data_IF_323410111729
#
_entry.id   IF_323410111729
#
_cell.length_a   1.000
_cell.length_b   1.000
_cell.length_c   1.000
_cell.angle_alpha   90.00
_cell.angle_beta   90.00
_cell.angle_gamma   90.00
#
_symmetry.space_group_name_H-M   'P 1'
#
loop_
_entity.id
_entity.type
_entity.pdbx_description
1 polymer ?
#
# COMPACT_ATOMS: atom_id res chain seq x y z
N UNK A 1 29.93 -5.44 -11.11
CA UNK A 1 28.74 -6.04 -12.13
C UNK A 1 27.82 -4.60 -11.49
N UNK A 2 26.94 -4.40 -12.89
CA UNK A 2 25.85 -3.08 -12.26
C UNK A 2 24.62 -4.11 -13.27
N UNK A 3 23.48 -3.59 -12.49
CA UNK A 3 22.40 -3.84 -13.52
C UNK A 3 21.01 -3.41 -12.75
N UNK A 4 20.25 -2.78 -13.75
CA UNK A 4 19.04 -2.02 -13.91
C UNK A 4 17.90 -2.61 -14.44
N UNK A 5 16.87 -2.60 -13.77
CA UNK A 5 15.55 -2.92 -13.90
C UNK A 5 14.27 -2.19 -13.89
N UNK A 6 13.47 -2.24 -15.43
CA UNK A 6 12.61 -1.42 -15.23
C UNK A 6 11.28 -2.18 -15.52
N UNK A 7 10.03 -1.90 -15.17
CA UNK A 7 8.44 -2.54 -15.74
C UNK A 7 7.80 -1.36 -15.08
N UNK A 8 7.27 -1.25 -16.45
CA UNK A 8 5.93 -0.44 -16.08
C UNK A 8 4.99 -1.04 -17.13
N UNK A 9 3.13 -1.10 -16.50
CA UNK A 9 2.02 -1.45 -17.28
C UNK A 9 1.57 -0.33 -16.59
N UNK A 10 0.39 -0.22 -18.26
CA UNK A 10 -0.61 0.58 -18.06
C UNK A 10 -1.52 -0.25 -18.87
N UNK A 11 -2.99 -0.18 -18.06
CA UNK A 11 -4.13 -0.79 -18.17
C UNK A 11 -5.18 0.04 -18.31
N UNK A 12 -6.21 0.03 -18.96
CA UNK A 12 -7.66 0.93 -19.27
C UNK A 12 -8.38 -0.15 -19.48
N UNK A 13 -9.85 -0.07 -18.87
CA UNK A 13 -11.14 -0.31 -19.45
C UNK A 13 -11.49 -0.16 -20.54
N UNK A 14 -11.31 -0.31 -21.92
CA UNK A 14 -11.94 0.58 -23.03
C UNK A 14 -13.41 -0.18 -23.03
N UNK A 15 -14.40 -0.53 -22.22
CA UNK A 15 -15.12 -1.10 -22.27
C UNK A 15 -15.79 -2.75 -21.65
N UNK A 16 -17.03 -2.31 -21.18
CA UNK A 16 -17.76 -3.34 -20.14
C UNK A 16 -18.33 -4.57 -20.56
N UNK A 17 -19.96 -3.95 -20.95
CA UNK A 17 -20.78 -4.69 -22.01
C UNK A 17 -21.84 -3.47 -22.44
N UNK A 18 -21.49 -3.64 -24.09
CA UNK A 18 -22.40 -3.13 -24.85
C UNK A 18 -23.14 -3.55 -25.73
N UNK A 19 -24.47 -3.14 -26.12
CA UNK A 19 -25.80 -4.19 -26.24
C UNK A 19 -25.34 -5.61 -26.40
N UNK A 20 -25.38 -5.86 -25.25
CA UNK A 20 -25.68 -7.27 -25.45
C UNK A 20 -27.08 -7.91 -25.16
N UNK A 21 -27.33 -8.75 -25.86
CA UNK A 21 -28.67 -9.64 -25.86
C UNK A 21 -28.52 -10.31 -25.06
N UNK A 22 -29.58 -10.42 -24.18
CA UNK A 22 -29.30 -12.35 -23.61
C UNK A 22 -30.46 -13.10 -24.38
N UNK A 23 -29.68 -14.39 -24.34
CA UNK A 23 -30.13 -15.29 -25.13
C UNK A 23 -31.15 -15.83 -24.76
N UNK A 24 -31.77 -15.75 -23.62
CA UNK A 24 -33.10 -16.27 -23.06
C UNK A 24 -34.19 -15.23 -23.48
N UNK A 25 -33.86 -14.25 -22.29
CA UNK A 25 -35.03 -12.91 -22.50
C UNK A 25 -35.11 -11.98 -23.54
N UNK A 26 -34.15 -12.09 -24.76
CA UNK A 26 -33.81 -11.14 -25.81
C UNK A 26 -33.61 -9.94 -25.41
N UNK A 27 -33.31 -9.53 -23.93
CA UNK A 27 -33.06 -8.02 -22.86
C UNK A 27 -31.85 -7.82 -23.68
N UNK A 28 -31.75 -6.31 -23.70
CA UNK A 28 -30.22 -5.82 -24.28
C UNK A 28 -29.89 -5.15 -23.08
N UNK A 29 -28.33 -5.49 -22.45
CA UNK A 29 -27.89 -4.62 -21.33
C UNK A 29 -26.77 -4.06 -21.91
N UNK A 30 -26.69 -3.16 -21.33
CA UNK A 30 -25.47 -1.46 -21.45
C UNK A 30 -24.39 -2.16 -19.48
N UNK A 31 -23.87 -1.79 -19.75
CA UNK A 31 -22.78 -1.79 -18.30
C UNK A 31 -21.76 -0.67 -18.47
N UNK A 32 -21.77 0.42 -18.17
CA UNK A 32 -20.98 0.85 -18.36
C UNK A 32 -20.11 1.52 -16.99
N UNK A 33 -20.26 0.68 -15.73
CA UNK A 33 -20.17 0.42 -14.54
C UNK A 33 -20.97 -0.76 -13.45
N UNK A 34 -19.41 -1.02 -13.13
CA UNK A 34 -19.22 -2.77 -12.27
C UNK A 34 -18.89 -2.46 -11.14
N UNK A 35 -19.86 -1.91 -9.94
CA UNK A 35 -19.44 -2.79 -8.79
C UNK A 35 -18.77 -3.60 -8.40
N UNK A 36 -17.80 -4.30 -7.96
CA UNK A 36 -17.65 -5.60 -6.94
C UNK A 36 -17.95 -5.66 -5.80
N UNK A 37 -18.93 -6.62 -5.42
CA UNK A 37 -19.24 -6.56 -4.22
C UNK A 37 -18.04 -7.02 -3.06
N UNK A 38 -18.40 -6.36 -1.86
CA UNK A 38 -17.47 -6.97 -0.92
C UNK A 38 -17.58 -8.65 -0.42
N UNK A 39 -18.72 -8.93 -0.56
CA UNK A 39 -19.23 -9.75 -0.14
C UNK A 39 -18.65 -11.48 -0.94
N UNK A 40 -18.13 -10.53 -1.70
CA UNK A 40 -17.39 -11.63 -3.13
C UNK A 40 -15.85 -11.59 -2.82
N UNK A 41 -15.49 -10.98 -1.66
CA UNK A 41 -14.08 -10.37 -1.50
C UNK A 41 -13.21 -9.45 -2.00
N UNK A 42 -14.11 -8.65 -2.54
CA UNK A 42 -13.62 -7.55 -3.68
C UNK A 42 -13.76 -5.72 -2.82
N UNK A 43 -12.80 -5.53 -2.45
CA UNK A 43 -12.92 -4.48 -1.53
C UNK A 43 -12.84 -4.76 0.14
N UNK A 44 -13.18 -3.91 0.87
CA UNK A 44 -13.08 -3.84 2.43
C UNK A 44 -13.84 -3.07 3.19
N UNK A 45 -14.65 -2.91 3.80
CA UNK A 45 -15.56 -2.24 4.67
C UNK A 45 -16.24 -0.98 3.70
N UNK A 46 -15.87 0.18 3.36
CA UNK A 46 -16.52 1.00 2.84
C UNK A 46 -15.62 1.20 1.43
N UNK A 47 -14.15 0.71 0.90
CA UNK A 47 -13.48 0.46 0.16
C UNK A 47 -14.38 -0.47 -0.81
N UNK A 48 -13.87 -0.17 -2.09
CA UNK A 48 -14.89 -0.46 -3.07
C UNK A 48 -14.29 -0.39 -4.78
N UNK A 49 -14.08 -2.12 -5.32
CA UNK A 49 -13.21 -1.91 -6.11
C UNK A 49 -14.61 -1.54 -7.51
N UNK A 50 -14.42 -0.23 -8.26
CA UNK A 50 -15.36 0.03 -9.43
C UNK A 50 -14.90 -0.24 -10.69
N UNK A 51 -15.17 -1.21 -11.63
CA UNK A 51 -14.55 -1.22 -12.82
C UNK A 51 -15.96 -0.18 -13.71
N UNK A 52 -15.16 0.90 -14.56
CA UNK A 52 -15.87 2.02 -15.19
C UNK A 52 -15.04 1.83 -16.59
N UNK A 53 -15.26 2.13 -17.73
CA UNK A 53 -15.07 2.68 -18.95
C UNK A 53 -13.66 4.10 -18.77
N UNK A 54 -12.44 4.01 -19.16
CA UNK A 54 -11.56 4.27 -18.67
C UNK A 54 -10.73 4.68 -17.71
N UNK A 55 -11.32 3.21 -16.57
CA UNK A 55 -10.46 3.08 -15.36
C UNK A 55 -9.59 1.95 -15.44
N UNK A 56 -8.94 1.66 -14.48
CA UNK A 56 -8.23 0.57 -14.52
C UNK A 56 -8.72 -0.40 -13.53
N UNK A 57 -8.56 -1.91 -13.92
CA UNK A 57 -8.90 -2.81 -13.19
C UNK A 57 -8.44 -2.81 -11.27
N UNK A 58 -7.58 -2.03 -10.87
CA UNK A 58 -7.05 -1.56 -9.51
C UNK A 58 -7.61 -0.45 -8.92
N UNK A 59 -8.60 -0.08 -9.76
CA UNK A 59 -9.39 1.41 -9.14
C UNK A 59 -10.04 0.95 -8.38
N UNK A 60 -9.82 1.93 -6.92
CA UNK A 60 -10.47 1.63 -5.65
C UNK A 60 -11.13 3.12 -5.23
N UNK A 61 -12.67 2.77 -4.91
CA UNK A 61 -13.44 4.16 -4.44
C UNK A 61 -14.26 3.73 -3.53
N UNK A 62 -14.84 4.75 -2.85
CA UNK A 62 -15.73 5.01 -1.98
C UNK A 62 -16.60 5.96 -2.19
N UNK A 63 -17.98 5.13 -1.23
CA UNK A 63 -19.38 5.97 -1.94
C UNK A 63 -19.43 6.79 0.15
N UNK A 64 -18.12 6.69 0.85
CA UNK A 64 -18.54 7.20 1.99
C UNK A 64 -17.48 8.64 2.05
N UNK A 65 -18.22 9.78 2.92
CA UNK A 65 -16.89 10.62 3.29
C UNK A 65 -17.68 11.65 4.37
N UNK A 66 -16.58 12.52 5.13
CA UNK A 66 -17.59 13.65 6.07
C UNK A 66 -18.66 14.35 5.41
N UNK A 67 -19.26 14.48 5.87
CA UNK A 67 -20.56 15.50 5.39
C UNK A 67 -19.82 16.96 5.11
N UNK A 68 -20.10 17.55 3.59
CA UNK A 68 -19.41 18.71 3.53
C UNK A 68 -20.30 19.78 3.24
N UNK A 69 -20.02 20.68 2.91
CA UNK A 69 -21.03 22.12 2.48
C UNK A 69 -20.30 22.18 1.51
N UNK A 70 -21.30 23.32 0.87
CA UNK A 70 -20.74 23.74 -1.03
C UNK A 70 -19.16 23.72 -1.50
N UNK A 71 -18.75 24.35 -0.59
CA UNK A 71 -17.35 24.72 -0.59
C UNK A 71 -16.24 24.06 -0.30
N UNK A 72 -16.76 22.39 0.49
CA UNK A 72 -16.12 21.09 0.57
C UNK A 72 -15.46 21.33 1.99
N UNK A 73 -15.74 22.25 2.74
CA UNK A 73 -15.40 22.24 4.28
C UNK A 73 -15.98 21.19 5.16
N UNK A 74 -15.56 20.03 5.75
CA UNK A 74 -16.33 19.58 6.66
C UNK A 74 -17.40 20.02 7.53
N UNK A 75 -18.52 19.77 7.90
CA UNK A 75 -19.39 20.00 8.66
C UNK A 75 -19.35 19.66 10.18
N UNK A 76 -19.22 20.36 11.10
CA UNK A 76 -19.53 20.41 12.49
C UNK A 76 -20.48 20.79 13.05
N UNK A 77 -21.30 20.15 13.65
CA UNK A 77 -22.13 20.10 14.51
C UNK A 77 -22.63 20.98 15.68
N UNK A 78 -23.76 21.32 15.89
CA UNK A 78 -23.81 22.27 17.59
C UNK A 78 -23.16 21.73 18.46
N UNK A 79 -22.54 20.15 18.37
CA UNK A 79 -22.04 19.75 19.85
C UNK A 79 -20.60 19.81 19.55
N UNK A 80 -20.22 20.26 18.40
CA UNK A 80 -18.59 20.25 17.70
C UNK A 80 -18.50 18.69 17.23
N UNK A 81 -19.19 18.29 16.58
CA UNK A 81 -18.78 16.74 16.30
C UNK A 81 -19.08 16.67 14.84
N UNK A 82 -17.99 15.82 13.69
CA UNK A 82 -18.49 15.70 12.44
C UNK A 82 -19.20 14.48 12.49
N UNK A 83 -20.12 14.41 11.57
CA UNK A 83 -20.47 13.37 10.78
C UNK A 83 -20.12 12.81 9.48
N UNK A 84 -19.94 11.11 9.40
CA UNK A 84 -19.46 10.10 8.00
C UNK A 84 -20.93 10.07 7.63
N UNK A 85 -21.08 10.39 6.03
CA UNK A 85 -22.57 9.75 5.18
C UNK A 85 -21.70 8.56 4.14
N UNK A 86 -22.48 7.89 3.86
CA UNK A 86 -22.64 6.75 3.13
C UNK A 86 -23.05 7.11 1.67
N UNK A 87 -23.41 7.98 1.08
CA UNK A 87 -23.89 8.10 -0.14
C UNK A 87 -23.16 9.52 -0.76
N UNK A 88 -22.10 10.07 -0.97
CA UNK A 88 -21.49 11.20 -1.38
C UNK A 88 -20.23 10.84 -2.54
N UNK A 89 -21.05 9.83 -3.39
CA UNK A 89 -21.07 9.16 -4.77
C UNK A 89 -19.61 8.71 -5.05
N UNK A 90 -19.17 8.07 -6.50
CA UNK A 90 -18.12 7.72 -6.01
C UNK A 90 -17.15 8.75 -6.31
N UNK A 91 -16.53 8.41 -5.04
CA UNK A 91 -15.30 9.10 -4.61
C UNK A 91 -13.82 8.29 -5.15
N UNK A 92 -12.89 8.16 -6.55
CA UNK A 92 -11.94 7.77 -6.71
C UNK A 92 -10.98 8.26 -5.77
N UNK A 93 -10.69 7.02 -5.14
CA UNK A 93 -9.07 6.59 -4.09
C UNK A 93 -7.84 6.83 -5.00
N UNK A 94 -8.02 6.24 -5.89
CA UNK A 94 -6.37 5.84 -6.78
C UNK A 94 -6.91 4.51 -7.35
N UNK A 95 -5.77 3.93 -7.40
CA UNK A 95 -5.48 2.84 -8.44
C UNK A 95 -4.17 1.99 -7.25
N UNK A 96 -4.37 0.72 -7.03
CA UNK A 96 -4.07 -0.12 -6.03
C UNK A 96 -2.44 -0.87 -6.60
N UNK A 97 -2.55 -0.85 -7.86
CA UNK A 97 -1.35 -0.97 -9.29
C UNK A 97 -0.36 0.51 -9.71
N UNK A 98 0.34 -0.33 -9.52
CA UNK A 98 2.22 0.49 -9.45
C UNK A 98 2.21 1.59 -10.84
N UNK A 99 2.53 2.53 -11.19
CA UNK A 99 2.72 3.02 -12.44
C UNK A 99 3.78 2.33 -12.84
N UNK A 100 5.10 1.91 -12.05
CA UNK A 100 6.42 1.55 -12.39
C UNK A 100 7.06 0.88 -11.30
N UNK A 101 7.71 -0.18 -11.42
CA UNK A 101 8.45 -0.81 -10.79
C UNK A 101 9.72 -0.39 -11.11
N UNK A 102 11.08 -0.29 -10.45
CA UNK A 102 12.06 0.00 -10.43
C UNK A 102 13.26 -1.51 -9.67
N UNK A 103 14.21 -1.59 -10.08
CA UNK A 103 15.39 -2.28 -9.20
C UNK A 103 16.66 -2.32 -9.78
N UNK A 104 17.51 -1.75 -8.80
CA UNK A 104 18.88 -1.56 -9.07
C UNK A 104 20.14 -2.23 -8.53
N UNK A 105 20.24 -3.32 -8.72
CA UNK A 105 21.59 -4.42 -8.21
C UNK A 105 23.03 -4.17 -8.49
N UNK A 106 23.81 -3.89 -7.93
CA UNK A 106 25.43 -3.35 -7.92
C UNK A 106 25.98 -4.97 -6.96
N UNK A 107 27.13 -5.30 -7.59
CA UNK A 107 28.06 -6.46 -7.31
C UNK A 107 29.29 -6.14 -7.23
N UNK A 108 30.11 -6.22 -6.50
CA UNK A 108 31.83 -5.78 -6.52
C UNK A 108 32.63 -6.82 -6.11
N UNK A 109 33.76 -7.05 -6.84
CA UNK A 109 34.46 -8.12 -6.12
C UNK A 109 35.95 -7.39 -6.38
N UNK A 110 36.75 -7.03 -5.36
CA UNK A 110 38.08 -6.64 -5.33
C UNK A 110 38.98 -7.76 -4.09
N UNK A 111 40.00 -8.64 -4.32
CA UNK A 111 41.04 -9.14 -4.07
C UNK A 111 40.35 -10.22 -2.73
N UNK A 112 39.36 -10.92 -3.47
CA UNK A 112 38.34 -11.88 -2.54
C UNK A 112 37.46 -11.47 -1.63
N UNK A 113 37.01 -10.10 -1.45
CA UNK A 113 36.18 -9.38 -1.05
C UNK A 113 34.77 -9.13 -2.01
N UNK A 114 34.07 -9.71 -1.46
CA UNK A 114 32.89 -9.80 -2.28
C UNK A 114 31.50 -9.13 -1.73
N UNK A 115 30.81 -7.79 -2.46
CA UNK A 115 30.04 -6.61 -1.71
C UNK A 115 28.92 -6.23 -2.62
N UNK A 116 27.93 -6.32 -2.49
CA UNK A 116 26.16 -5.99 -3.22
C UNK A 116 25.47 -5.09 -2.40
N UNK A 117 24.49 -4.76 -3.29
CA UNK A 117 23.13 -4.12 -2.60
C UNK A 117 22.17 -4.32 -3.66
N UNK A 118 21.14 -4.69 -3.67
CA UNK A 118 19.77 -4.09 -4.44
C UNK A 118 18.89 -3.22 -3.92
N UNK A 119 18.69 -2.39 -4.19
CA UNK A 119 17.44 -1.11 -4.26
C UNK A 119 16.54 -1.28 -5.04
N UNK A 120 15.09 -1.82 -4.73
CA UNK A 120 13.97 -1.78 -5.21
C UNK A 120 13.53 -0.27 -5.14
N UNK A 121 12.21 0.50 -6.06
CA UNK A 121 11.61 0.86 -6.00
C UNK A 121 10.14 0.99 -6.52
N UNK A 122 8.84 0.79 -6.27
CA UNK A 122 7.26 0.82 -6.35
C UNK A 122 7.11 2.47 -6.37
N UNK A 123 6.75 2.77 -7.60
CA UNK A 123 5.95 4.32 -7.83
C UNK A 123 4.96 4.19 -8.20
N UNK A 124 3.85 5.10 -7.59
CA UNK A 124 2.60 5.09 -7.75
C UNK A 124 2.20 3.74 -6.97
N UNK A 125 0.39 4.07 -7.21
CA UNK A 125 -0.38 2.72 -6.42
C UNK A 125 -0.33 3.51 -5.44
N UNK A 126 -2.02 2.95 -4.70
CA UNK A 126 -2.61 3.49 -3.56
C UNK A 126 -2.34 1.82 -2.68
N UNK A 127 -2.32 2.32 -1.32
CA UNK A 127 -2.84 1.15 0.00
C UNK A 127 -3.95 1.92 0.62
N UNK A 128 -5.23 1.30 0.98
CA UNK A 128 -5.56 1.54 2.46
C UNK A 128 -5.63 0.48 3.62
N UNK A 129 -5.86 1.53 4.54
CA UNK A 129 -5.59 0.48 6.01
C UNK A 129 -6.25 0.40 6.77
N UNK A 130 -7.10 -0.63 6.96
CA UNK A 130 -8.04 -0.78 7.91
C UNK A 130 -7.01 -1.02 9.55
N UNK A 131 -6.37 -1.53 9.38
CA UNK A 131 -5.37 -1.41 10.40
C UNK A 131 -5.06 -0.28 10.97
N UNK A 132 -4.88 0.83 10.55
CA UNK A 132 -4.47 2.14 10.83
C UNK A 132 -5.59 2.74 11.66
N UNK A 133 -6.89 2.72 11.06
CA UNK A 133 -8.18 2.78 11.23
C UNK A 133 -8.48 1.93 12.87
N UNK A 134 -8.28 0.88 13.03
CA UNK A 134 -8.75 0.48 14.10
C UNK A 134 -7.62 1.08 15.16
N UNK A 135 -6.66 1.37 15.10
CA UNK A 135 -5.51 1.69 15.87
C UNK A 135 -5.90 3.56 16.22
N UNK A 136 -6.08 4.18 15.53
CA UNK A 136 -6.90 5.39 15.31
C UNK A 136 -8.06 6.08 16.26
N UNK A 137 -9.54 4.32 15.71
CA UNK A 137 -10.42 4.37 16.95
C UNK A 137 -10.11 3.85 18.04
N UNK A 138 -9.29 2.84 18.64
CA UNK A 138 -9.09 3.22 19.87
C UNK A 138 -7.97 3.70 20.65
N UNK A 139 -7.77 4.76 19.98
CA UNK A 139 -6.81 6.04 20.47
C UNK A 139 -4.80 5.44 20.89
N UNK A 140 -4.74 4.34 19.91
CA UNK A 140 -3.40 3.81 20.30
C UNK A 140 -2.05 3.93 19.13
N UNK A 141 -2.66 4.89 17.84
CA UNK A 141 -1.92 5.16 16.91
C UNK A 141 -1.28 6.05 17.63
N UNK A 142 0.04 6.89 16.83
CA UNK A 142 0.84 7.92 17.20
C UNK A 142 -0.05 9.02 16.60
N UNK A 143 -0.79 9.03 16.02
CA UNK A 143 -2.00 10.02 14.97
C UNK A 143 -2.57 10.81 16.12
N UNK A 144 -3.81 9.56 16.30
CA UNK A 144 -3.99 10.13 18.08
C UNK A 144 -4.09 10.37 19.07
N UNK A 145 -2.44 9.95 19.07
CA UNK A 145 -1.22 10.36 20.44
C UNK A 145 -1.71 12.12 19.97
N UNK A 146 -0.46 12.18 19.02
CA UNK A 146 -0.79 13.64 18.97
C UNK A 146 -1.68 14.68 18.70
N UNK A 147 -3.06 13.82 18.19
CA UNK A 147 -4.34 14.82 18.51
C UNK A 147 -4.47 15.26 19.37
N UNK A 148 -4.53 13.87 20.74
CA UNK A 148 -4.86 14.28 22.46
C UNK A 148 -4.05 15.74 22.77
N UNK A 149 -2.35 15.61 22.30
CA UNK A 149 -1.40 16.10 22.44
C UNK A 149 -2.10 17.39 22.54
N UNK A 150 -2.17 17.82 21.32
CA UNK A 150 -2.65 19.13 20.43
C UNK A 150 -3.85 19.92 21.24
N UNK A 151 -4.50 18.91 21.70
CA UNK A 151 -5.92 19.46 22.42
C UNK A 151 -6.84 19.43 21.33
N UNK A 152 -6.79 18.86 20.46
CA UNK A 152 -7.92 18.21 19.54
C UNK A 152 -7.49 18.23 17.76
N UNK A 153 -8.30 17.85 17.08
CA UNK A 153 -7.95 17.76 15.66
C UNK A 153 -8.73 18.94 15.19
N UNK A 154 -7.71 19.38 14.17
CA UNK A 154 -7.69 20.65 13.50
C UNK A 154 -9.11 20.18 12.57
N UNK A 155 -10.09 21.00 11.84
CA UNK A 155 -11.27 20.98 11.01
C UNK A 155 -10.84 22.13 10.25
N UNK A 156 -10.77 22.63 8.99
CA UNK A 156 -10.65 23.42 7.92
C UNK A 156 -9.85 24.51 8.44
N UNK A 157 -9.18 23.92 9.73
CA UNK A 157 -8.15 25.18 9.64
C UNK A 157 -9.02 26.09 10.47
N UNK A 158 -9.92 26.19 10.88
CA UNK A 158 -10.38 26.96 12.00
C UNK A 158 -10.89 26.40 13.51
N UNK A 159 -11.95 24.96 13.38
CA UNK A 159 -12.12 24.60 14.43
C UNK A 159 -11.30 23.46 15.12
N UNK A 160 -11.71 23.14 16.57
CA UNK A 160 -10.91 21.58 17.02
C UNK A 160 -12.40 20.75 18.00
N UNK A 161 -12.00 19.53 17.06
CA UNK A 161 -13.10 18.89 17.51
C UNK A 161 -12.15 18.10 18.33
N UNK A 162 -13.19 17.50 19.40
CA UNK A 162 -12.52 16.17 19.83
C UNK A 162 -11.68 15.63 19.71
N UNK A 163 -10.52 14.72 19.81
CA UNK A 163 -9.99 13.58 18.88
C UNK A 163 -10.70 12.53 19.02
N UNK A 164 -11.16 11.69 20.45
CA UNK A 164 -12.06 10.81 20.62
C UNK A 164 -13.13 10.89 19.56
N UNK A 165 -14.27 11.98 19.87
CA UNK A 165 -15.46 12.01 18.86
C UNK A 165 -14.81 11.77 17.39
N UNK A 166 -14.01 12.88 16.87
CA UNK A 166 -13.11 12.51 15.25
C UNK A 166 -13.00 11.45 15.50
N UNK A 167 -12.45 10.61 15.87
CA UNK A 167 -11.87 8.77 15.25
C UNK A 167 -13.08 8.19 15.79
N UNK A 168 -13.88 8.23 16.03
CA UNK A 168 -15.10 7.31 16.61
C UNK A 168 -16.12 7.59 15.27
N UNK A 169 -15.70 8.42 14.41
CA UNK A 169 -16.82 8.79 13.73
C UNK A 169 -16.09 8.33 12.05
N UNK A 170 -14.60 8.84 11.73
CA UNK A 170 -13.41 8.32 10.42
C UNK A 170 -13.12 7.01 10.99
N UNK A 171 -12.98 6.83 11.68
CA UNK A 171 -12.40 5.61 11.79
C UNK A 171 -13.34 4.04 12.03
N UNK A 172 -14.51 4.65 12.53
CA UNK A 172 -15.81 3.02 12.64
C UNK A 172 -15.56 2.54 11.82
N UNK A 173 -16.11 1.40 11.49
CA UNK A 173 -16.56 0.20 10.36
C UNK A 173 -15.25 0.29 9.64
N UNK A 174 -13.76 0.17 10.13
CA UNK A 174 -12.46 -0.27 9.48
C UNK A 174 -12.30 1.23 8.79
N UNK A 175 -12.88 2.45 9.12
CA UNK A 175 -12.55 3.33 8.71
C UNK A 175 -13.15 4.48 7.39
N UNK A 176 -12.90 5.68 7.30
CA UNK A 176 -13.45 6.11 6.34
C UNK A 176 -12.25 6.75 5.27
N UNK A 177 -12.22 5.55 3.78
CA UNK A 177 -11.35 5.31 2.88
C UNK A 177 -10.40 6.21 2.70
N UNK A 178 -11.31 7.63 2.56
CA UNK A 178 -10.63 8.70 2.06
C UNK A 178 -9.84 9.59 3.02
N UNK A 179 -9.75 9.00 4.34
CA UNK A 179 -8.56 9.33 5.35
C UNK A 179 -7.64 8.53 5.73
N UNK A 180 -7.77 6.91 5.49
CA UNK A 180 -6.61 5.74 5.49
C UNK A 180 -6.20 5.36 4.17
N UNK A 181 -6.13 6.23 2.91
CA UNK A 181 -5.42 5.19 1.68
C UNK A 181 -4.11 6.32 1.62
N UNK A 182 -3.26 5.97 1.88
CA UNK A 182 -1.72 6.33 1.50
C UNK A 182 -1.63 5.87 -0.02
N UNK A 183 0.20 6.72 -0.27
CA UNK A 183 0.56 6.74 -1.40
C UNK A 183 1.27 5.04 -1.28
N UNK A 184 1.46 4.10 -2.05
CA UNK A 184 1.75 2.76 -2.25
C UNK A 184 3.18 2.98 -2.31
N UNK A 185 3.84 4.45 -2.98
CA UNK A 185 4.98 4.38 -3.72
C UNK A 185 6.56 4.05 -2.50
N UNK A 186 7.43 3.59 -2.41
CA UNK A 186 8.39 3.40 -1.61
C UNK A 186 9.58 2.66 -2.16
N UNK A 187 10.47 3.62 -2.27
CA UNK A 187 12.22 3.19 -2.13
C UNK A 187 12.83 2.28 -0.54
N UNK A 188 13.58 1.66 -1.23
CA UNK A 188 13.96 0.58 -0.13
C UNK A 188 15.24 -0.58 -0.62
N UNK A 189 16.40 -0.39 0.46
CA UNK A 189 17.75 -1.30 0.23
C UNK A 189 16.56 -2.79 0.51
N UNK A 190 16.21 -3.13 -0.42
CA UNK A 190 15.98 -4.45 -0.20
C UNK A 190 17.04 -5.74 0.48
N UNK A 191 17.93 -5.67 -0.38
CA UNK A 191 19.40 -6.30 -0.26
C UNK A 191 20.73 -5.83 0.07
N UNK A 192 21.31 -6.33 0.82
CA UNK A 192 22.97 -6.05 0.75
C UNK A 192 23.70 -7.46 1.72
N UNK A 193 25.10 -7.29 1.25
CA UNK A 193 25.68 -8.93 1.73
C UNK A 193 27.31 -8.38 1.27
N UNK A 194 28.03 -8.58 2.56
CA UNK A 194 29.50 -8.34 1.99
C UNK A 194 30.19 -9.80 2.51
N UNK A 195 31.01 -10.06 1.32
CA UNK A 195 31.48 -11.92 2.13
C UNK A 195 33.29 -11.25 1.50
N UNK A 196 33.95 -12.21 1.92
CA UNK A 196 35.20 -13.11 1.57
C UNK A 196 35.50 -14.40 0.88
N UNK A 197 36.27 -14.25 -0.02
CA UNK A 197 36.25 -15.62 -0.89
C UNK A 197 38.17 -15.87 -0.30
N UNK A 198 37.78 -17.23 0.90
CA UNK A 198 39.12 -17.80 1.02
C UNK A 198 39.98 -18.34 0.01
N UNK A 199 41.48 -17.41 -0.77
CA UNK A 199 41.80 -18.46 -2.01
C UNK A 199 42.74 -20.18 -1.22
N UNK A 200 41.85 -20.61 -2.10
CA UNK A 200 42.34 -22.31 -2.00
C UNK A 200 44.05 -22.39 -1.73
N UNK A 201 44.98 -21.52 -2.23
CA UNK A 201 46.40 -21.56 -1.94
C UNK A 201 46.58 -21.11 -0.42
N UNK A 202 45.57 -20.89 0.70
CA UNK A 202 45.43 -21.12 2.31
C UNK A 202 44.87 -22.13 2.46
N UNK A 203 44.43 -23.08 2.01
CA UNK A 203 43.54 -24.18 2.14
C UNK A 203 44.42 -25.42 1.72
N UNK A 204 45.25 -25.18 1.37
CA UNK A 204 46.53 -26.50 0.50
C UNK A 204 45.80 -26.71 -0.58
N UNK A 205 45.13 -26.18 -1.69
CA UNK A 205 44.55 -26.16 -2.40
C UNK A 205 43.41 -27.45 -2.87
N UNK A 206 42.83 -27.49 -1.86
CA UNK A 206 41.65 -28.36 -1.82
C UNK A 206 40.18 -27.99 -1.90
N UNK A 207 40.04 -26.37 -1.71
CA UNK A 207 39.10 -26.36 -2.01
C UNK A 207 38.95 -24.09 -1.66
N UNK A 208 37.58 -23.88 -2.31
CA UNK A 208 37.91 -22.38 -1.91
C UNK A 208 36.34 -22.39 -0.74
N UNK A 209 36.64 -21.24 -0.08
CA UNK A 209 35.68 -21.04 1.08
C UNK A 209 35.27 -19.55 0.85
N UNK A 210 33.82 -19.21 0.34
CA UNK A 210 33.31 -18.09 0.90
C UNK A 210 32.69 -18.22 1.94
N UNK A 211 32.56 -16.62 2.41
CA UNK A 211 31.88 -16.67 3.80
C UNK A 211 31.07 -15.34 3.76
N UNK A 212 30.06 -15.28 3.90
CA UNK A 212 29.22 -13.70 3.13
C UNK A 212 28.26 -13.28 4.84
N UNK A 213 27.89 -12.24 5.30
CA UNK A 213 27.36 -11.75 5.90
C UNK A 213 25.78 -11.14 4.60
N UNK A 214 24.51 -11.34 5.33
CA UNK A 214 23.43 -10.93 3.99
C UNK A 214 22.48 -10.64 5.06
N UNK A 215 21.85 -8.83 4.59
CA UNK A 215 21.27 -8.81 5.08
C UNK A 215 19.58 -8.23 4.17
N UNK A 216 18.39 -8.77 4.31
CA UNK A 216 17.29 -8.39 3.62
C UNK A 216 16.57 -7.61 4.39
N UNK A 217 15.69 -7.24 3.45
CA UNK A 217 14.64 -5.86 3.78
C UNK A 217 15.33 -4.45 4.94
N UNK A 218 16.78 -4.18 4.93
CA UNK A 218 17.32 -3.15 5.61
C UNK A 218 17.11 -2.44 5.78
N UNK A 219 16.28 -1.53 4.81
CA UNK A 219 15.98 -0.05 5.13
C UNK A 219 14.66 0.08 3.96
N UNK A 220 13.87 0.79 4.69
CA UNK A 220 12.85 1.68 3.75
C UNK A 220 13.04 3.14 3.93
N UNK A 221 14.33 3.71 2.78
CA UNK A 221 14.19 4.98 2.68
C UNK A 221 13.60 5.95 2.51
N UNK A 222 12.58 5.41 1.60
CA UNK A 222 11.26 6.43 1.02
C UNK A 222 10.22 5.56 1.21
N UNK A 223 9.19 6.25 2.44
CA UNK A 223 7.75 5.82 2.39
C UNK A 223 6.97 7.00 2.76
N UNK A 224 6.03 7.20 2.72
CA UNK A 224 4.65 7.90 2.89
C UNK A 224 4.06 7.29 3.80
N UNK A 225 3.47 6.42 3.62
CA UNK A 225 2.50 5.38 4.61
C UNK A 225 3.32 5.20 6.15
N UNK A 226 2.23 5.48 6.74
CA UNK A 226 3.00 4.79 8.60
C UNK A 226 3.32 3.44 8.76
N UNK A 227 3.20 2.92 7.64
CA UNK A 227 3.42 1.53 7.65
C UNK A 227 4.33 0.65 6.68
N UNK A 228 4.82 -0.43 6.15
CA UNK A 228 5.08 -0.81 5.07
C UNK A 228 4.16 -0.89 4.09
N UNK A 229 4.01 -0.16 2.95
CA UNK A 229 2.87 -0.40 1.92
C UNK A 229 3.01 -1.53 0.79
N UNK A 230 3.48 -2.44 1.18
CA UNK A 230 3.77 -4.01 0.58
C UNK A 230 3.30 -5.17 1.36
N UNK A 231 3.37 -5.06 2.77
CA UNK A 231 2.68 -5.91 3.60
C UNK A 231 0.88 -5.86 3.57
N UNK A 232 0.41 -6.05 2.34
CA UNK A 232 -0.91 -6.15 1.92
C UNK A 232 -1.46 -7.69 1.97
N UNK A 233 -3.01 -7.62 2.50
CA UNK A 233 -3.59 -9.29 2.61
C UNK A 233 -3.65 -10.10 1.44
N UNK A 234 -3.42 -9.47 0.48
CA UNK A 234 -3.28 -10.51 -0.57
C UNK A 234 -2.52 -9.91 -2.25
N UNK A 235 -1.82 -10.70 -2.95
CA UNK A 235 -1.60 -9.96 -4.26
C UNK A 235 -2.19 -9.96 -5.21
N UNK A 236 -3.31 -11.28 -4.94
CA UNK A 236 -4.35 -11.48 -5.98
C UNK A 236 -5.60 -10.52 -6.35
N UNK A 237 -6.67 -10.63 -7.17
CA UNK A 237 -7.13 -9.28 -7.19
C UNK A 237 -8.62 -9.21 -6.51
N UNK A 238 -8.31 -10.08 -5.40
CA UNK A 238 -9.45 -9.90 -3.88
C UNK A 238 -8.50 -9.30 -3.07
N UNK A 239 -8.85 -8.09 -2.17
CA UNK A 239 -8.33 -7.10 -1.11
C UNK A 239 -6.55 -6.82 -1.54
N UNK A 240 -6.72 -6.78 -2.89
CA UNK A 240 -5.56 -6.43 -3.91
C UNK A 240 -5.21 -4.64 -2.82
N UNK A 241 -3.91 -4.03 -2.37
CA UNK A 241 -3.70 -3.51 -1.66
C UNK A 241 -4.52 -2.66 -0.54
N UNK A 242 -5.00 -3.91 0.28
CA UNK A 242 -5.91 -3.78 1.49
C UNK A 242 -4.77 -4.11 2.43
N UNK A 243 -4.42 -3.64 3.34
CA UNK A 243 -3.95 -3.63 4.59
C UNK A 243 -5.16 -3.92 5.73
N UNK A 244 -4.81 -5.33 6.48
CA UNK A 244 -5.86 -5.11 7.50
C UNK A 244 -5.25 -6.52 8.47
N UNK A 245 -4.58 -5.91 9.33
CA UNK A 245 -3.61 -6.89 10.19
C UNK A 245 -2.57 -7.90 10.29
N UNK A 246 -1.87 -7.00 9.07
CA UNK A 246 -0.96 -7.57 8.10
C UNK A 246 0.36 -7.92 8.95
N UNK A 247 0.67 -8.83 8.95
CA UNK A 247 2.13 -8.62 9.95
C UNK A 247 3.32 -7.86 9.12
N UNK A 248 4.07 -6.96 9.40
CA UNK A 248 5.42 -6.04 9.07
C UNK A 248 5.91 -7.11 8.70
N UNK A 249 6.70 -6.51 7.12
CA UNK A 249 7.91 -6.76 6.93
C UNK A 249 8.84 -6.88 7.87
N UNK A 250 9.85 -8.33 7.84
CA UNK A 250 11.15 -8.53 8.83
C UNK A 250 11.76 -8.08 8.13
N UNK A 251 12.97 -7.77 9.04
CA UNK A 251 14.06 -7.50 8.78
C UNK A 251 15.12 -8.96 8.87
N UNK A 252 15.77 -9.39 7.94
CA UNK A 252 16.78 -10.35 7.89
C UNK A 252 17.63 -10.29 8.01
N UNK A 253 18.69 -10.85 9.18
CA UNK A 253 20.27 -10.89 8.61
C UNK A 253 20.72 -12.42 8.80
N UNK A 254 21.57 -12.78 8.27
CA UNK A 254 22.29 -13.98 8.04
C UNK A 254 23.79 -14.06 7.70
N UNK A 255 24.04 -15.36 7.43
CA UNK A 255 25.65 -15.97 7.02
C UNK A 255 25.47 -16.79 6.35
N UNK A 256 26.17 -16.64 5.20
CA UNK A 256 26.41 -17.35 4.17
C UNK A 256 27.81 -17.95 4.38
N UNK A 257 27.92 -19.39 4.08
CA UNK A 257 29.17 -20.52 3.96
C UNK A 257 29.11 -21.21 2.21
N UNK A 258 29.88 -20.75 1.72
CA UNK A 258 29.36 -21.60 0.48
C UNK A 258 31.36 -22.40 0.08
N UNK A 259 31.49 -24.07 0.20
CA UNK A 259 32.39 -24.35 -0.37
C UNK A 259 32.53 -24.95 -1.42
N UNK A 260 33.70 -24.67 -2.25
CA UNK A 260 33.78 -25.35 -3.68
C UNK A 260 35.05 -25.88 -3.67
N UNK A 261 34.97 -27.38 -4.03
CA UNK A 261 35.89 -28.22 -3.87
C UNK A 261 36.33 -28.34 -5.25
#
# INVERSE_FOLDING_TARGET
DSSFTFSANKNEIVELVKDYVHPETGKTYNVDKLELKTDEGRGFGKAKFILKEGGTLGDLYTHADLKRDINGNVLIDDSGNVTAIDNAGDIKLGSVLPKANLAWNNSFSYKGINAGFLLTARLGGIVYSATQAYLDLYGVSETSAAARDAGGVWINGRSRVNPQSFYEVVASQSGLPTYYTYSATNLRLQEAHIGYTVPRRWLGNVCDINVSLVGRNLWMIYCKAPFDPEAVATTNNYYQGIDYFMMPSTRNIGFNVKINF
#
